data_IF_277122848164
#
_entry.id   IF_277122848164
#
_cell.length_a   1.000
_cell.length_b   1.000
_cell.length_c   1.000
_cell.angle_alpha   90.00
_cell.angle_beta   90.00
_cell.angle_gamma   90.00
#
_symmetry.space_group_name_H-M   'P 1'
#
loop_
_entity.id
_entity.type
_entity.pdbx_description
1 polymer ?
#
# COMPACT_ATOMS: atom_id res chain seq x y z
N UNK A 1 69.52 -44.56 -3.38
CA UNK A 1 68.30 -44.04 -4.07
C UNK A 1 67.19 -43.92 -2.87
N UNK A 2 66.63 -42.80 -2.40
CA UNK A 2 65.67 -42.54 -1.47
C UNK A 2 64.72 -41.80 -2.05
N UNK A 3 64.00 -42.52 -2.05
CA UNK A 3 62.58 -41.42 -2.59
C UNK A 3 62.02 -40.84 -2.04
N UNK A 4 61.88 -39.34 -1.83
CA UNK A 4 60.95 -38.74 -0.47
C UNK A 4 59.96 -37.93 -1.63
N UNK A 5 58.44 -38.98 -0.55
CA UNK A 5 57.53 -38.44 -1.24
C UNK A 5 56.89 -36.91 -0.38
N UNK A 6 56.72 -36.36 -1.45
CA UNK A 6 56.03 -34.53 -1.11
C UNK A 6 54.55 -34.96 -0.96
N UNK A 7 54.28 -34.79 0.18
CA UNK A 7 52.50 -34.95 0.75
C UNK A 7 52.00 -33.82 0.67
N UNK A 8 51.55 -33.43 -0.79
CA UNK A 8 50.62 -32.02 -0.78
C UNK A 8 49.28 -31.82 -0.22
N UNK A 9 49.22 -31.13 1.13
CA UNK A 9 47.81 -30.49 1.92
C UNK A 9 47.66 -29.47 1.34
N UNK A 10 46.80 -29.79 0.78
CA UNK A 10 45.24 -29.07 0.27
C UNK A 10 44.63 -28.46 1.41
N UNK A 11 44.47 -27.25 1.63
CA UNK A 11 43.95 -26.76 3.01
C UNK A 11 42.93 -25.98 1.63
N UNK A 12 41.60 -26.79 1.88
CA UNK A 12 40.54 -26.06 1.79
C UNK A 12 39.86 -24.97 2.03
N UNK A 13 40.12 -23.76 2.22
CA UNK A 13 39.63 -22.70 2.72
C UNK A 13 37.82 -23.06 2.23
N UNK A 14 36.91 -23.35 3.16
CA UNK A 14 35.69 -22.69 3.10
C UNK A 14 35.38 -21.47 3.46
N UNK A 15 34.79 -20.65 2.65
CA UNK A 15 34.46 -19.60 2.84
C UNK A 15 33.05 -20.03 3.21
N UNK A 16 32.88 -19.23 4.40
CA UNK A 16 31.75 -19.51 5.19
C UNK A 16 30.85 -18.28 4.42
N UNK A 17 30.18 -18.34 4.11
CA UNK A 17 28.85 -17.51 4.06
C UNK A 17 28.41 -17.46 5.07
N UNK A 18 28.45 -15.52 5.10
CA UNK A 18 27.78 -15.30 6.48
C UNK A 18 26.16 -15.80 6.33
N UNK A 19 25.90 -17.41 7.31
CA UNK A 19 24.14 -17.56 7.71
C UNK A 19 23.62 -15.99 8.20
N UNK A 20 22.64 -15.10 6.73
CA UNK A 20 21.86 -14.28 7.68
C UNK A 20 20.94 -14.62 8.69
N UNK A 21 21.36 -14.17 9.83
CA UNK A 21 20.06 -14.79 10.85
C UNK A 21 18.53 -14.38 10.24
N UNK A 22 17.96 -15.38 9.89
CA UNK A 22 16.27 -15.08 9.35
C UNK A 22 15.94 -14.48 10.59
N UNK A 23 15.40 -13.62 10.15
CA UNK A 23 14.36 -12.93 10.94
C UNK A 23 12.93 -13.23 11.21
N UNK A 24 12.77 -13.71 12.51
CA UNK A 24 10.97 -14.40 12.58
C UNK A 24 10.16 -12.93 13.04
N UNK A 25 9.42 -13.04 12.23
CA UNK A 25 7.89 -12.04 12.80
C UNK A 25 7.25 -12.32 14.01
N UNK A 26 7.20 -11.42 14.54
CA UNK A 26 5.95 -11.35 15.65
C UNK A 26 5.17 -11.56 15.75
N UNK A 27 4.31 -11.77 15.02
CA UNK A 27 2.76 -12.61 13.76
C UNK A 27 2.94 -12.40 12.74
N UNK A 28 1.98 -13.24 12.16
CA UNK A 28 1.94 -13.65 10.93
C UNK A 28 -0.01 -13.72 10.72
N UNK A 29 -0.26 -12.76 10.14
CA UNK A 29 -2.01 -12.83 9.67
C UNK A 29 -2.06 -13.24 8.47
N UNK A 30 -3.26 -13.81 8.29
CA UNK A 30 -3.77 -14.38 6.61
C UNK A 30 -4.70 -12.96 6.28
N UNK A 31 -4.61 -13.06 5.17
CA UNK A 31 -5.38 -11.60 4.19
C UNK A 31 -6.20 -12.54 2.94
N UNK A 32 -7.65 -11.89 3.16
CA UNK A 32 -8.06 -11.71 1.56
C UNK A 32 -7.94 -11.08 0.61
N UNK A 33 -7.04 -11.28 -0.31
CA UNK A 33 -7.22 -10.90 -1.94
C UNK A 33 -8.62 -10.51 -2.41
N UNK A 34 -9.27 -9.59 -2.27
CA UNK A 34 -11.41 -9.72 -3.04
C UNK A 34 -10.76 -9.37 -4.46
N UNK A 35 -11.71 -9.55 -4.76
CA UNK A 35 -11.88 -9.31 -6.64
C UNK A 35 -11.65 -8.29 -6.94
N UNK A 36 -11.96 -6.67 -6.06
CA UNK A 36 -11.78 -5.46 -6.17
C UNK A 36 -9.80 -5.45 -6.08
N UNK A 37 -9.45 -6.28 -6.03
CA UNK A 37 -8.29 -6.48 -6.29
C UNK A 37 -7.54 -5.71 -4.57
N UNK A 38 -8.59 -5.77 -3.73
CA UNK A 38 -7.60 -5.17 -2.57
C UNK A 38 -7.52 -5.93 -1.43
N UNK A 39 -6.99 -5.20 0.00
CA UNK A 39 -6.51 -6.19 0.58
C UNK A 39 -8.00 -6.40 2.21
N UNK A 40 -7.90 -7.41 2.52
CA UNK A 40 -9.08 -7.80 3.98
C UNK A 40 -8.56 -8.57 4.47
N UNK A 41 -8.38 -8.07 6.04
CA UNK A 41 -7.30 -8.42 7.06
C UNK A 41 -9.19 -8.78 8.42
N UNK A 42 -9.01 -9.68 8.87
CA UNK A 42 -9.76 -9.61 10.39
C UNK A 42 -9.10 -8.73 11.17
N UNK A 43 -9.89 -7.94 12.06
CA UNK A 43 -9.93 -7.34 13.23
C UNK A 43 -10.66 -7.23 14.37
N UNK A 44 -10.34 -7.54 15.47
CA UNK A 44 -11.06 -7.49 16.64
C UNK A 44 -11.00 -5.59 17.06
N UNK A 45 -12.08 -5.13 17.91
CA UNK A 45 -12.28 -3.69 18.83
C UNK A 45 -12.74 -3.99 19.83
N UNK A 46 -11.82 -3.28 20.78
CA UNK A 46 -12.32 -3.13 22.07
C UNK A 46 -12.01 -4.41 22.85
N UNK A 47 -11.61 -5.73 23.02
CA UNK A 47 -11.59 -6.83 23.26
C UNK A 47 -12.65 -7.69 23.20
N UNK A 48 -13.74 -7.47 22.33
CA UNK A 48 -14.75 -8.05 21.71
C UNK A 48 -14.13 -9.46 20.53
N UNK A 49 -13.79 -10.07 21.20
CA UNK A 49 -13.25 -11.67 20.47
C UNK A 49 -14.02 -12.19 19.93
N UNK A 50 -15.62 -12.41 20.02
CA UNK A 50 -16.57 -12.84 19.35
C UNK A 50 -17.23 -12.31 18.42
N UNK A 51 -17.06 -11.12 17.77
CA UNK A 51 -17.14 -9.98 16.87
C UNK A 51 -16.06 -9.79 15.53
N UNK A 52 -16.12 -10.61 14.92
CA UNK A 52 -14.77 -10.92 13.72
C UNK A 52 -14.94 -9.63 12.93
N UNK A 53 -14.41 -8.80 12.74
CA UNK A 53 -14.40 -7.44 11.73
C UNK A 53 -13.75 -7.50 10.50
N UNK A 54 -14.31 -7.68 9.02
CA UNK A 54 -13.86 -7.72 8.07
C UNK A 54 -13.05 -6.15 7.68
N UNK A 55 -11.86 -5.74 7.45
CA UNK A 55 -11.24 -4.39 7.26
C UNK A 55 -10.79 -4.87 6.03
N UNK A 56 -10.68 -3.57 5.31
CA UNK A 56 -9.98 -2.83 4.35
C UNK A 56 -8.39 -3.10 5.22
N UNK A 57 -6.88 -3.57 4.68
CA UNK A 57 -5.72 -2.51 4.97
C UNK A 57 -5.17 -2.40 3.82
N UNK A 58 -5.16 -0.65 4.33
CA UNK A 58 -4.74 0.52 3.45
C UNK A 58 -4.05 1.65 4.71
N UNK A 59 -2.64 1.39 3.77
CA UNK A 59 -1.28 2.16 3.61
C UNK A 59 -1.93 4.09 3.22
N UNK A 60 -2.38 4.28 2.25
CA UNK A 60 -3.22 5.25 2.52
C UNK A 60 -4.23 5.96 3.20
N UNK A 61 -4.69 5.44 4.26
CA UNK A 61 -5.47 6.15 5.43
C UNK A 61 -4.56 6.08 6.92
N UNK A 62 -4.46 7.66 7.18
CA UNK A 62 -3.69 7.81 8.47
C UNK A 62 -4.47 6.67 9.72
N UNK A 63 -5.47 6.93 9.94
CA UNK A 63 -6.23 6.64 11.00
C UNK A 63 -6.95 5.05 10.48
N UNK A 64 -7.38 4.52 11.46
CA UNK A 64 -8.38 3.31 11.74
C UNK A 64 -9.90 3.79 12.09
N UNK A 65 -10.45 3.00 10.35
CA UNK A 65 -12.17 3.57 10.45
C UNK A 65 -13.11 2.86 10.69
N UNK A 66 -14.17 2.95 11.17
CA UNK A 66 -15.53 2.18 11.37
C UNK A 66 -16.00 2.31 10.23
N UNK A 67 -16.72 1.51 9.68
CA UNK A 67 -18.20 1.65 8.45
C UNK A 67 -19.44 1.74 9.41
N UNK A 68 -19.43 3.32 9.51
CA UNK A 68 -21.01 3.59 10.44
C UNK A 68 -22.28 2.50 9.65
N UNK A 69 -22.40 2.10 8.85
CA UNK A 69 -23.66 1.78 8.28
C UNK A 69 -23.19 0.01 7.94
N UNK A 70 -22.21 -0.47 8.80
CA UNK A 70 -22.39 -1.48 8.87
C UNK A 70 -23.05 -1.85 10.15
N UNK A 71 -23.95 -2.78 10.20
CA UNK A 71 -24.64 -3.68 11.35
C UNK A 71 -23.42 -4.22 12.43
N UNK A 72 -22.52 -4.49 11.83
CA UNK A 72 -21.45 -5.32 12.47
C UNK A 72 -20.68 -4.12 13.43
N UNK A 73 -20.77 -3.17 13.16
CA UNK A 73 -19.76 -1.89 14.20
C UNK A 73 -20.53 -1.51 14.91
N UNK A 74 -21.84 -1.88 15.08
CA UNK A 74 -22.88 -1.43 15.62
C UNK A 74 -22.43 -1.21 17.26
N UNK A 75 -22.72 -0.23 18.27
CA UNK A 75 -22.43 -0.03 19.48
C UNK A 75 -20.39 -0.40 20.16
N UNK A 76 -19.97 -0.52 19.25
CA UNK A 76 -18.10 -1.23 19.11
C UNK A 76 -17.50 0.33 19.77
N UNK A 77 -17.55 1.49 19.70
CA UNK A 77 -17.00 2.31 20.03
C UNK A 77 -18.58 3.63 20.11
N UNK A 78 -18.00 4.86 21.48
CA UNK A 78 -18.82 6.15 21.06
C UNK A 78 -17.88 6.92 20.62
N UNK A 79 -18.68 8.04 19.56
CA UNK A 79 -18.14 8.74 18.64
C UNK A 79 -18.58 10.19 19.10
N UNK A 80 -18.15 10.70 20.16
CA UNK A 80 -18.01 12.22 20.79
C UNK A 80 -17.29 13.17 20.59
N UNK A 81 -16.07 13.01 19.47
CA UNK A 81 -15.61 14.47 18.97
C UNK A 81 -15.77 13.54 17.32
N UNK A 82 -15.01 15.11 16.62
CA UNK A 82 -15.09 14.82 15.05
C UNK A 82 -13.29 15.06 14.69
N UNK A 83 -13.25 15.14 13.84
CA UNK A 83 -12.00 14.49 12.70
C UNK A 83 -11.81 15.72 11.16
N UNK A 84 -11.30 16.69 10.98
CA UNK A 84 -10.99 16.90 9.50
C UNK A 84 -10.15 15.26 9.02
N UNK A 85 -11.25 15.36 7.70
CA UNK A 85 -10.62 13.91 6.75
C UNK A 85 -10.48 14.45 5.25
N UNK A 86 -9.32 14.13 5.44
CA UNK A 86 -8.95 14.74 3.62
C UNK A 86 -8.83 13.31 2.58
N UNK A 87 -10.30 13.23 2.60
CA UNK A 87 -9.91 11.97 1.11
C UNK A 87 -10.16 12.51 0.38
N UNK A 88 -10.03 11.53 -0.87
CA UNK A 88 -9.70 11.35 -2.58
C UNK A 88 -9.96 12.43 -3.48
N UNK A 89 -11.26 12.91 -2.77
CA UNK A 89 -12.19 13.85 -3.29
C UNK A 89 -13.11 15.14 -3.03
N UNK A 90 -12.85 14.90 -1.62
CA UNK A 90 -13.07 15.99 -0.42
C UNK A 90 -12.77 15.93 0.71
N UNK A 91 -13.14 17.50 1.15
CA UNK A 91 -12.68 17.17 2.85
C UNK A 91 -13.91 17.87 3.52
N UNK A 92 -14.02 16.95 4.80
CA UNK A 92 -15.03 16.78 5.13
C UNK A 92 -14.71 16.62 7.09
N UNK A 93 -15.63 17.09 8.01
CA UNK A 93 -15.05 16.92 9.17
C UNK A 93 -16.52 16.03 9.41
N UNK A 94 -15.54 14.43 10.09
CA UNK A 94 -16.44 13.26 10.50
C UNK A 94 -16.12 13.39 11.78
N UNK A 95 -17.08 12.19 12.54
CA UNK A 95 -17.23 11.58 13.87
C UNK A 95 -16.04 10.98 14.24
N UNK A 96 -15.51 11.29 15.49
CA UNK A 96 -14.22 10.26 15.81
C UNK A 96 -14.36 9.80 17.33
N UNK A 97 -13.99 9.36 17.59
CA UNK A 97 -13.61 8.60 19.25
C UNK A 97 -12.66 9.65 19.80
N UNK A 98 -12.67 9.30 21.11
CA UNK A 98 -11.42 9.70 21.92
C UNK A 98 -10.46 8.20 21.73
N UNK A 99 -8.76 8.89 21.74
CA UNK A 99 -7.63 7.86 21.31
C UNK A 99 -7.20 7.33 22.36
N UNK A 100 -8.51 6.28 22.96
CA UNK A 100 -8.66 5.21 24.01
C UNK A 100 -8.83 3.76 23.40
N UNK A 101 -9.25 3.34 21.93
CA UNK A 101 -9.90 2.63 21.96
C UNK A 101 -8.49 1.35 21.35
N UNK A 102 -9.00 -0.02 21.81
CA UNK A 102 -8.18 -1.05 21.69
C UNK A 102 -8.36 -1.62 20.26
N UNK A 103 -7.30 -1.62 19.36
CA UNK A 103 -7.35 -2.49 18.03
C UNK A 103 -6.67 -3.93 17.29
N UNK A 104 -6.87 -5.10 17.15
CA UNK A 104 -6.30 -6.36 17.44
C UNK A 104 -6.47 -6.72 16.07
N UNK A 105 -4.90 -6.94 15.31
CA UNK A 105 -5.34 -7.52 13.99
C UNK A 105 -3.80 -9.00 14.53
N UNK A 106 -4.74 -9.93 14.37
CA UNK A 106 -3.89 -11.27 14.99
C UNK A 106 -3.82 -11.52 16.16
N UNK A 107 -2.73 -11.61 16.85
CA UNK A 107 -2.44 -11.26 18.29
C UNK A 107 -1.83 -10.38 18.73
N UNK A 108 -1.60 -9.35 17.69
CA UNK A 108 -1.24 -7.85 18.02
C UNK A 108 -2.31 -6.79 18.15
N UNK A 109 -2.33 -6.38 19.80
CA UNK A 109 -3.19 -5.56 20.27
C UNK A 109 -2.47 -3.61 20.67
N UNK A 110 -3.37 -3.04 19.89
CA UNK A 110 -2.40 -1.59 19.76
C UNK A 110 -3.64 -0.76 20.82
N UNK A 111 -3.44 0.06 21.56
CA UNK A 111 -4.18 0.18 22.30
C UNK A 111 -3.89 2.11 22.58
N UNK A 112 -4.82 3.11 22.72
CA UNK A 112 -4.69 4.31 22.45
C UNK A 112 -4.84 4.92 21.45
N UNK A 113 -5.59 4.23 20.57
CA UNK A 113 -6.25 4.43 18.96
C UNK A 113 -7.57 5.28 18.71
N UNK A 114 -7.08 6.32 17.96
CA UNK A 114 -8.47 6.71 17.79
C UNK A 114 -9.25 6.37 16.69
N UNK A 115 -10.70 6.21 16.68
CA UNK A 115 -11.28 5.40 15.16
C UNK A 115 -12.36 6.86 14.77
N UNK A 116 -12.42 6.66 13.58
CA UNK A 116 -13.28 7.69 12.75
C UNK A 116 -14.46 6.61 12.18
N UNK A 117 -15.75 7.65 12.02
CA UNK A 117 -16.97 6.95 11.34
C UNK A 117 -17.05 7.48 9.69
N UNK A 118 -16.83 6.50 8.75
CA UNK A 118 -17.84 6.59 7.58
C UNK A 118 -18.33 6.00 7.55
N UNK A 119 -19.40 6.71 6.71
CA UNK A 119 -20.73 5.55 5.92
C UNK A 119 -20.10 4.91 4.96
N UNK A 120 -20.02 4.04 4.84
CA UNK A 120 -19.44 3.48 3.12
C UNK A 120 -20.36 2.19 3.34
N UNK A 121 -21.02 1.52 2.06
CA UNK A 121 -21.94 0.55 1.61
C UNK A 121 -21.80 -0.25 2.88
N UNK A 122 -23.03 -0.76 3.00
CA UNK A 122 -23.03 -1.39 4.43
C UNK A 122 -22.64 -3.22 3.70
N UNK A 123 -22.64 -3.26 2.92
CA UNK A 123 -22.01 -4.88 2.85
C UNK A 123 -20.51 -4.61 2.18
N UNK A 124 -20.18 -3.50 2.34
CA UNK A 124 -18.57 -3.08 1.72
C UNK A 124 -17.24 -3.98 2.60
N UNK A 125 -17.17 -3.22 3.53
CA UNK A 125 -16.57 -3.97 4.83
C UNK A 125 -16.89 -3.17 5.70
N UNK A 126 -16.16 -3.36 7.19
CA UNK A 126 -16.88 -3.32 8.35
C UNK A 126 -15.88 -1.94 8.65
N UNK A 127 -14.42 -1.79 8.18
CA UNK A 127 -13.74 -0.41 8.56
C UNK A 127 -12.34 -0.75 7.88
N UNK A 128 -11.73 0.21 7.91
CA UNK A 128 -10.18 0.27 7.16
C UNK A 128 -9.06 0.21 8.24
N UNK A 129 -8.14 -0.31 7.67
CA UNK A 129 -7.04 -0.42 9.23
C UNK A 129 -6.05 0.11 8.46
N UNK A 130 -6.19 1.51 9.00
CA UNK A 130 -4.58 2.77 8.54
C UNK A 130 -3.49 2.77 9.16
N UNK A 131 -2.73 3.34 9.21
CA UNK A 131 -1.41 3.70 9.50
C UNK A 131 -1.02 3.89 10.92
N UNK A 132 -2.09 4.26 11.50
CA UNK A 132 -2.41 4.58 13.47
C UNK A 132 -1.83 3.02 13.91
N UNK A 133 -2.41 2.35 13.30
CA UNK A 133 -2.33 0.67 13.40
C UNK A 133 -0.94 -0.10 12.48
N UNK A 134 -0.83 0.39 11.58
CA UNK A 134 0.69 -0.41 10.75
C UNK A 134 1.80 0.13 11.14
N UNK A 135 1.68 1.48 11.46
CA UNK A 135 3.44 1.91 12.20
C UNK A 135 3.90 1.59 13.14
N UNK A 136 3.11 0.93 13.69
CA UNK A 136 3.59 -0.33 15.43
C UNK A 136 4.78 -0.78 14.90
N UNK A 137 4.63 -1.32 13.64
CA UNK A 137 5.45 -2.65 13.00
C UNK A 137 6.04 -2.06 12.00
N UNK A 138 6.73 -2.93 11.74
CA UNK A 138 7.59 -3.10 10.05
C UNK A 138 7.31 -4.34 9.56
N UNK A 139 6.29 -4.10 8.54
CA UNK A 139 5.03 -4.80 7.91
C UNK A 139 5.22 -5.08 6.45
N UNK A 140 5.42 -6.80 6.38
CA UNK A 140 5.78 -7.47 5.06
C UNK A 140 4.33 -8.09 4.24
N UNK A 141 4.05 -7.61 3.30
CA UNK A 141 2.49 -8.32 2.63
C UNK A 141 3.59 -8.74 1.32
N UNK A 142 2.79 -10.41 1.30
CA UNK A 142 3.20 -11.11 1.14
C UNK A 142 2.12 -12.17 -0.03
N UNK A 143 1.54 -11.38 -1.00
CA UNK A 143 0.76 -12.00 -2.01
C UNK A 143 0.96 -13.76 -2.32
N UNK A 144 1.84 -14.04 -2.50
CA UNK A 144 2.01 -15.40 -2.66
C UNK A 144 1.84 -16.18 -1.37
N UNK A 145 2.00 -15.87 -0.44
CA UNK A 145 1.65 -16.60 0.87
C UNK A 145 0.16 -16.47 1.21
N UNK A 146 -0.03 -15.11 1.12
CA UNK A 146 -1.38 -14.75 1.42
C UNK A 146 -1.59 -13.81 2.51
N UNK A 147 -0.04 -13.27 3.05
CA UNK A 147 -0.09 -13.38 4.34
C UNK A 147 0.83 -11.95 4.78
N UNK A 148 0.28 -11.38 5.81
CA UNK A 148 1.14 -10.19 6.18
C UNK A 148 1.93 -10.85 7.69
N UNK A 149 2.86 -10.40 7.78
CA UNK A 149 4.17 -10.75 8.20
C UNK A 149 4.22 -9.07 9.17
N UNK A 150 4.37 -9.24 10.84
CA UNK A 150 4.74 -8.07 11.65
C UNK A 150 5.69 -8.45 12.35
N UNK A 151 6.66 -7.14 11.62
CA UNK A 151 8.31 -7.71 12.89
C UNK A 151 7.88 -6.36 13.54
N UNK A 152 8.97 -6.71 14.43
CA UNK A 152 9.34 -5.21 15.59
C UNK A 152 10.13 -4.04 14.72
N UNK A 153 9.70 -2.77 15.07
CA UNK A 153 10.28 -1.88 14.43
C UNK A 153 11.63 -1.44 14.21
N UNK A 154 12.12 -1.95 13.09
CA UNK A 154 13.75 -1.68 12.76
C UNK A 154 14.10 -3.14 12.18
N UNK A 155 13.60 -3.99 12.28
CA UNK A 155 13.77 -5.49 12.12
C UNK A 155 13.35 -6.11 10.58
N UNK A 156 12.64 -4.81 9.93
CA UNK A 156 12.10 -5.55 8.72
C UNK A 156 13.04 -5.36 7.90
N UNK A 157 14.10 -4.20 7.67
CA UNK A 157 15.22 -4.73 6.67
C UNK A 157 16.20 -6.04 6.83
N UNK A 158 16.08 -6.79 7.58
CA UNK A 158 16.56 -7.68 7.87
C UNK A 158 15.97 -9.10 6.79
N UNK A 159 14.39 -8.60 6.92
CA UNK A 159 13.67 -9.88 6.32
C UNK A 159 13.21 -8.94 4.40
N UNK A 160 14.08 -8.26 4.28
CA UNK A 160 13.89 -7.92 2.84
C UNK A 160 14.94 -8.79 2.01
N UNK A 161 14.03 -8.74 0.88
CA UNK A 161 14.95 -10.04 -0.01
C UNK A 161 16.20 -9.32 -0.85
N UNK A 162 17.00 -9.73 -1.04
CA UNK A 162 17.94 -8.96 -1.85
C UNK A 162 18.19 -8.70 -3.59
N UNK A 163 16.55 -9.47 -3.63
CA UNK A 163 16.19 -8.99 -4.83
C UNK A 163 15.09 -7.72 -5.02
N UNK A 164 14.51 -7.32 -4.16
CA UNK A 164 13.77 -6.15 -3.48
C UNK A 164 14.41 -4.99 -4.23
N UNK A 165 13.26 -4.20 -4.70
CA UNK A 165 13.81 -2.74 -5.21
C UNK A 165 13.55 -2.10 -3.85
N UNK A 166 14.46 -1.25 -3.72
CA UNK A 166 14.48 0.00 -2.02
C UNK A 166 13.82 1.17 -2.95
N UNK A 167 12.57 1.99 -2.37
CA UNK A 167 12.54 3.07 -2.58
C UNK A 167 12.35 3.67 -1.22
N UNK A 168 12.86 4.96 -1.31
CA UNK A 168 13.21 5.53 0.15
C UNK A 168 11.71 6.27 0.06
N UNK A 169 10.87 6.24 1.25
CA UNK A 169 10.05 7.12 1.59
C UNK A 169 10.02 8.35 2.05
N UNK A 170 8.90 8.90 2.17
CA UNK A 170 8.60 10.34 2.53
C UNK A 170 7.21 9.76 2.95
N UNK A 171 6.40 11.39 3.90
CA UNK A 171 5.16 11.27 4.54
C UNK A 171 4.62 12.70 3.89
N UNK A 172 3.71 12.51 3.15
CA UNK A 172 2.79 13.58 2.62
C UNK A 172 1.21 13.34 2.81
N UNK A 173 0.65 14.32 3.99
CA UNK A 173 -0.06 13.77 4.22
C UNK A 173 -0.55 12.88 5.10
N UNK A 174 0.63 12.57 6.19
CA UNK A 174 -0.04 11.58 6.78
C UNK A 174 0.63 10.59 5.82
N UNK A 175 0.87 10.04 4.53
CA UNK A 175 0.97 8.80 4.02
C UNK A 175 2.26 8.55 3.48
N UNK A 176 2.21 7.25 3.27
CA UNK A 176 3.94 7.33 2.73
C UNK A 176 3.82 7.46 1.14
N UNK A 177 4.96 8.13 0.83
CA UNK A 177 5.42 9.02 -0.65
C UNK A 177 6.69 8.45 -1.46
N UNK A 178 6.43 7.82 -2.77
CA UNK A 178 8.04 7.15 -2.57
C UNK A 178 8.06 7.53 -4.30
N UNK A 179 8.87 7.54 -4.51
CA UNK A 179 10.01 8.17 -5.89
C UNK A 179 9.52 7.65 -6.88
N UNK A 180 8.90 7.45 -8.09
CA UNK A 180 8.53 6.66 -9.02
C UNK A 180 9.15 7.62 -10.70
N UNK A 181 9.82 7.02 -11.56
CA UNK A 181 9.97 7.14 -12.74
C UNK A 181 9.12 6.97 -13.71
N UNK A 182 7.88 7.69 -14.12
CA UNK A 182 7.52 7.39 -15.07
C UNK A 182 7.76 8.11 -16.86
N UNK A 183 7.21 7.13 -17.99
CA UNK A 183 7.22 7.57 -19.11
C UNK A 183 5.76 8.10 -19.79
N UNK A 184 5.47 8.76 -20.44
CA UNK A 184 4.26 9.53 -20.60
C UNK A 184 4.96 9.97 -22.06
N UNK A 185 4.19 9.50 -23.43
CA UNK A 185 4.30 9.57 -24.56
C UNK A 185 5.67 10.47 -25.38
N UNK A 186 6.27 9.49 -24.35
CA UNK A 186 8.14 9.57 -25.17
C UNK A 186 8.75 10.31 -24.30
N UNK A 187 8.15 10.76 -23.14
CA UNK A 187 8.93 11.96 -22.08
C UNK A 187 8.82 11.49 -20.85
N UNK A 188 10.33 11.99 -20.00
CA UNK A 188 10.54 11.12 -18.92
C UNK A 188 9.94 11.76 -17.57
N UNK A 189 9.22 11.27 -16.44
CA UNK A 189 8.90 12.14 -15.61
C UNK A 189 9.43 11.09 -14.09
N UNK A 190 9.92 12.52 -13.23
CA UNK A 190 10.43 11.78 -11.93
C UNK A 190 8.91 12.05 -11.27
N UNK A 191 8.09 11.25 -10.43
CA UNK A 191 6.99 11.78 -9.57
C UNK A 191 7.20 11.35 -8.31
N UNK A 192 6.61 11.70 -7.43
CA UNK A 192 6.43 11.58 -5.85
C UNK A 192 5.06 11.29 -5.99
N UNK A 193 5.04 9.68 -5.23
CA UNK A 193 3.44 8.92 -5.34
C UNK A 193 3.07 8.40 -3.94
N UNK A 194 2.22 8.41 -3.62
CA UNK A 194 1.55 8.24 -2.38
C UNK A 194 1.38 6.23 -2.86
N UNK A 195 1.39 5.81 -1.87
CA UNK A 195 1.35 4.31 -1.97
C UNK A 195 -0.12 3.59 -0.95
N UNK A 196 -0.56 3.12 -1.06
CA UNK A 196 -2.14 2.79 -0.88
C UNK A 196 -2.92 1.82 -1.83
N UNK A 197 -2.62 0.77 -0.88
CA UNK A 197 -3.30 -0.49 -0.60
C UNK A 197 -4.84 -0.45 -0.51
N UNK A 198 -5.41 0.08 -0.03
CA UNK A 198 -6.94 0.42 -0.14
C UNK A 198 -7.40 1.12 -1.29
N UNK A 199 -6.59 1.75 -2.38
CA UNK A 199 -7.11 1.83 -3.87
C UNK A 199 -7.32 0.56 -4.93
N UNK A 200 -8.37 0.20 -5.62
CA UNK A 200 -8.18 -0.62 -6.43
C UNK A 200 -7.70 -0.48 -8.09
N UNK A 201 -7.15 1.24 -8.00
CA UNK A 201 -6.48 1.68 -8.63
C UNK A 201 -5.01 1.40 -9.42
N UNK A 202 -4.21 1.09 -10.43
CA UNK A 202 -3.13 1.32 -10.77
C UNK A 202 -1.82 2.17 -10.48
N UNK A 203 -2.10 3.40 -11.50
CA UNK A 203 -1.49 4.46 -11.14
C UNK A 203 -2.41 5.64 -11.26
N UNK A 204 -2.38 6.57 -10.66
CA UNK A 204 -2.99 7.74 -11.20
C UNK A 204 -2.33 8.72 -10.84
N UNK A 205 -2.42 9.33 -12.00
CA UNK A 205 -1.41 10.84 -11.63
C UNK A 205 -2.47 12.14 -11.45
N UNK A 206 -2.20 12.92 -10.54
CA UNK A 206 -2.86 14.03 -9.69
C UNK A 206 -2.67 15.07 -10.81
N UNK A 207 -4.42 16.12 -10.68
CA UNK A 207 -4.87 16.99 -11.01
C UNK A 207 -3.77 17.75 -11.72
N UNK A 208 -2.77 18.53 -10.38
CA UNK A 208 -2.09 19.99 -10.67
C UNK A 208 -0.81 19.34 -11.45
N UNK A 209 -0.67 17.64 -11.62
CA UNK A 209 1.02 17.12 -12.14
C UNK A 209 0.67 17.06 -13.62
N UNK A 210 -0.87 16.85 -13.74
CA UNK A 210 -1.47 16.54 -14.98
C UNK A 210 -1.85 18.06 -15.78
N UNK A 211 -1.68 18.83 -15.27
CA UNK A 211 -2.23 20.33 -15.65
C UNK A 211 -1.03 20.84 -15.60
N UNK A 212 0.19 20.51 -15.01
CA UNK A 212 1.33 21.29 -14.54
C UNK A 212 2.43 21.12 -16.46
N UNK A 213 1.82 19.87 -16.38
CA UNK A 213 2.79 19.28 -17.86
C UNK A 213 1.75 18.86 -19.02
N UNK A 214 0.93 19.37 -18.93
CA UNK A 214 -0.23 19.44 -20.12
C UNK A 214 0.05 18.38 -20.90
N UNK A 215 -0.58 16.75 -19.90
CA UNK A 215 -0.52 15.89 -20.17
C UNK A 215 -2.45 15.36 -20.58
N UNK A 216 -3.38 16.08 -20.23
CA UNK A 216 -4.53 16.03 -21.14
C UNK A 216 -4.35 16.41 -22.48
N UNK A 217 -5.16 15.39 -23.15
CA UNK A 217 -4.92 15.27 -24.80
C UNK A 217 -3.78 14.36 -25.18
N UNK A 218 -3.08 14.36 -24.63
CA UNK A 218 -1.54 13.98 -25.09
C UNK A 218 -1.53 12.36 -25.76
N UNK A 219 -2.98 11.61 -25.20
CA UNK A 219 -2.99 10.56 -25.77
C UNK A 219 -4.56 10.02 -26.07
N UNK A 220 -5.19 9.72 -26.45
CA UNK A 220 -6.64 8.80 -26.69
C UNK A 220 -6.55 8.25 -25.14
N UNK A 221 -7.82 8.54 -24.47
CA UNK A 221 -7.78 7.46 -23.34
C UNK A 221 -8.63 6.38 -23.70
N UNK A 222 -8.81 5.13 -23.29
CA UNK A 222 -8.98 4.05 -23.77
C UNK A 222 -10.72 3.92 -22.89
N UNK A 223 -10.26 4.61 -21.84
CA UNK A 223 -11.86 4.34 -20.99
C UNK A 223 -11.86 6.13 -19.99
N UNK A 224 -12.51 5.94 -19.75
CA UNK A 224 -13.49 7.43 -18.40
C UNK A 224 -13.50 6.78 -17.19
N UNK A 225 -12.81 7.03 -16.15
CA UNK A 225 -13.73 6.21 -15.07
C UNK A 225 -13.72 7.29 -13.98
N UNK A 226 -15.34 7.28 -13.13
CA UNK A 226 -14.88 7.78 -12.43
C UNK A 226 -14.92 7.52 -10.70
N UNK A 227 -14.09 8.55 -10.03
CA UNK A 227 -13.89 8.13 -8.52
C UNK A 227 -15.06 8.08 -8.12
N UNK A 228 -15.59 7.19 -7.42
CA UNK A 228 -16.20 7.07 -6.12
C UNK A 228 -15.76 7.37 -4.93
N UNK A 229 -15.43 8.78 -4.20
CA UNK A 229 -14.86 8.79 -2.95
C UNK A 229 -15.76 8.94 -1.67
N UNK A 230 -15.72 9.24 -0.79
CA UNK A 230 -16.92 9.68 0.22
C UNK A 230 -18.16 10.84 -0.19
N UNK A 231 -17.38 11.40 -1.25
CA UNK A 231 -18.32 12.34 -2.63
C UNK A 231 -18.69 11.60 -3.24
N UNK A 232 -20.42 11.79 -3.91
CA UNK A 232 -20.91 11.01 -5.30
C UNK A 232 -20.15 11.63 -6.24
N UNK A 233 -19.66 13.03 -6.83
CA UNK A 233 -19.83 13.19 -7.56
C UNK A 233 -17.43 13.44 -7.60
N UNK A 234 -17.09 12.55 -7.59
CA UNK A 234 -15.62 12.87 -7.56
C UNK A 234 -14.89 12.80 -8.68
N UNK A 235 -15.03 13.17 -9.29
CA UNK A 235 -14.74 13.48 -10.71
C UNK A 235 -14.09 12.63 -11.89
N UNK A 236 -13.48 12.76 -12.81
CA UNK A 236 -13.29 12.00 -14.26
C UNK A 236 -11.58 11.41 -13.92
N UNK A 237 -11.58 10.50 -14.29
CA UNK A 237 -10.00 9.67 -14.92
C UNK A 237 -10.16 9.61 -16.23
N UNK A 238 -9.12 10.07 -16.69
CA UNK A 238 -8.58 9.80 -18.35
C UNK A 238 -7.96 8.53 -18.04
N UNK A 239 -8.59 7.39 -18.07
CA UNK A 239 -7.28 6.21 -18.49
C UNK A 239 -6.73 5.89 -19.79
N UNK A 240 -5.35 5.81 -19.36
CA UNK A 240 -4.54 6.04 -20.40
C UNK A 240 -3.32 4.93 -20.27
N UNK A 241 -2.36 4.97 -21.23
CA UNK A 241 -1.34 3.48 -21.01
C UNK A 241 -0.12 4.36 -20.99
N UNK A 242 0.89 4.71 -19.79
CA UNK A 242 2.14 5.02 -19.58
C UNK A 242 2.98 4.02 -20.19
N UNK A 243 4.06 4.75 -21.43
CA UNK A 243 5.09 4.42 -22.12
C UNK A 243 5.73 2.66 -21.06
N UNK A 244 6.39 3.70 -19.66
CA UNK A 244 7.23 2.62 -18.55
C UNK A 244 6.61 3.25 -17.48
N UNK A 245 6.78 2.84 -16.36
CA UNK A 245 7.10 3.23 -15.19
C UNK A 245 8.10 2.65 -14.47
N UNK A 246 9.20 2.95 -13.66
CA UNK A 246 10.75 2.91 -13.33
C UNK A 246 10.18 2.95 -11.93
N UNK A 247 10.71 1.52 -11.20
CA UNK A 247 11.32 1.80 -9.53
C UNK A 247 12.65 1.65 -9.34
N UNK A 248 12.96 2.28 -8.80
CA UNK A 248 14.76 3.08 -8.15
C UNK A 248 15.12 2.74 -9.56
N UNK A 249 16.66 2.12 -10.02
CA UNK A 249 17.70 2.37 -10.75
C UNK A 249 17.12 0.82 -11.35
N UNK A 250 16.59 -0.15 -11.07
CA UNK A 250 16.50 -1.54 -11.17
C UNK A 250 15.34 -2.16 -12.09
N UNK A 251 14.65 -1.83 -11.69
CA UNK A 251 13.27 -2.27 -12.35
C UNK A 251 12.21 -1.37 -13.40
N UNK A 252 12.23 -1.69 -14.70
CA UNK A 252 11.51 -0.76 -15.37
C UNK A 252 10.18 -1.92 -16.20
N UNK A 253 8.81 -1.16 -15.83
CA UNK A 253 7.66 -2.47 -15.94
C UNK A 253 7.42 -1.46 -17.40
N UNK A 254 7.27 -1.83 -18.49
CA UNK A 254 6.58 -1.27 -19.61
C UNK A 254 5.17 -1.31 -19.84
N UNK A 255 4.44 -0.34 -20.61
CA UNK A 255 3.08 -0.13 -21.23
C UNK A 255 2.19 -0.87 -19.58
N UNK A 256 2.11 0.36 -18.52
CA UNK A 256 1.24 0.52 -17.95
C UNK A 256 0.03 0.92 -17.70
N UNK A 257 -1.19 0.75 -17.86
CA UNK A 257 -2.32 1.20 -17.28
C UNK A 257 -2.21 2.66 -16.27
N UNK A 258 -2.48 3.52 -16.48
CA UNK A 258 -2.36 4.65 -15.42
C UNK A 258 -4.02 5.63 -16.24
N UNK A 259 -3.66 6.72 -15.12
CA UNK A 259 -4.87 7.80 -15.17
C UNK A 259 -4.20 8.97 -15.33
N UNK A 260 -4.88 9.88 -16.15
CA UNK A 260 -5.29 11.16 -15.55
C UNK A 260 -5.94 11.58 -14.88
N UNK A 261 -5.74 12.63 -13.58
CA UNK A 261 -6.88 12.87 -12.85
C UNK A 261 -7.49 14.14 -13.49
N UNK A 262 -8.67 14.99 -13.82
CA UNK A 262 -9.36 16.07 -13.80
C UNK A 262 -10.02 16.11 -12.58
N UNK A 263 -9.91 15.43 -11.21
CA UNK A 263 -10.63 16.23 -9.87
C UNK A 263 -10.20 17.26 -9.12
N UNK A 264 -10.90 18.15 -9.11
CA UNK A 264 -10.72 19.58 -8.30
C UNK A 264 -10.96 19.80 -6.56
N UNK A 265 -11.27 18.74 -5.87
CA UNK A 265 -11.09 18.78 -4.59
C UNK A 265 -9.96 17.27 -4.50
N UNK A 266 -10.18 17.03 -2.74
CA UNK A 266 -9.09 16.14 -2.22
C UNK A 266 -8.01 15.86 -2.48
N UNK A 267 -7.63 15.24 -2.30
CA UNK A 267 -6.04 14.32 -2.45
C UNK A 267 -5.75 14.26 -3.89
N UNK A 268 -6.70 14.10 -5.04
CA UNK A 268 -6.27 13.93 -6.30
C UNK A 268 -6.03 15.20 -7.14
N UNK A 269 -6.51 16.40 -6.22
CA UNK A 269 -6.45 17.89 -6.22
C UNK A 269 -5.41 18.39 -5.81
N UNK A 270 -4.25 18.23 -5.13
CA UNK A 270 -3.80 18.42 -3.67
C UNK A 270 -1.92 18.19 -4.89
N UNK A 271 -1.47 19.22 -4.56
CA UNK A 271 0.09 19.07 -5.01
C UNK A 271 1.18 18.77 -4.28
N UNK A 272 0.59 18.30 -2.96
CA UNK A 272 1.36 17.40 -1.72
C UNK A 272 2.06 16.40 -2.42
N UNK A 273 1.51 15.63 -3.38
CA UNK A 273 2.32 14.07 -4.29
C UNK A 273 1.70 14.58 -5.92
N UNK A 274 2.49 13.95 -6.87
CA UNK A 274 2.15 13.87 -7.98
C UNK A 274 0.55 12.98 -8.72
N UNK A 275 0.92 11.62 -7.71
CA UNK A 275 -0.13 10.92 -8.12
C UNK A 275 -0.04 9.64 -6.88
N UNK A 276 -1.04 8.29 -7.22
CA UNK A 276 -1.29 7.35 -6.19
C UNK A 276 -1.05 6.18 -6.83
N UNK A 277 -0.03 5.32 -6.51
CA UNK A 277 -0.04 3.77 -6.91
C UNK A 277 -0.98 3.06 -6.06
N UNK A 278 -2.08 2.77 -6.49
CA UNK A 278 -2.83 1.57 -5.76
C UNK A 278 -2.79 0.08 -6.04
N UNK A 279 -3.60 -0.62 -5.09
CA UNK A 279 -3.19 -2.18 -5.27
C UNK A 279 -2.91 -2.84 -6.28
N UNK A 280 -3.99 -2.68 -7.26
CA UNK A 280 -3.84 -3.38 -8.29
C UNK A 280 -2.37 -2.98 -9.20
N UNK A 281 -1.42 -1.77 -8.49
CA UNK A 281 -0.68 -2.15 -9.06
C UNK A 281 0.62 -2.81 -8.07
N UNK A 282 0.24 -2.93 -6.83
CA UNK A 282 1.13 -3.17 -5.73
C UNK A 282 0.98 -4.69 -5.63
N UNK A 283 -0.07 -5.07 -5.84
CA UNK A 283 0.10 -6.45 -5.77
C UNK A 283 0.84 -7.59 -6.57
N UNK A 284 1.92 -6.96 -7.09
CA UNK A 284 2.87 -7.79 -8.29
C UNK A 284 3.99 -7.71 -7.44
N UNK A 285 4.02 -7.29 -6.27
CA UNK A 285 5.40 -7.36 -5.81
C UNK A 285 4.69 -7.81 -4.24
N UNK A 286 5.55 -8.53 -3.10
CA UNK A 286 5.60 -8.63 -1.93
C UNK A 286 6.46 -7.36 -1.70
N UNK A 287 5.56 -6.49 -0.66
CA UNK A 287 5.86 -5.20 -0.24
C UNK A 287 6.61 -5.26 1.34
N UNK A 288 7.74 -5.04 1.79
CA UNK A 288 8.00 -4.81 3.08
C UNK A 288 8.03 -3.21 3.11
N UNK A 289 7.18 -2.83 4.19
CA UNK A 289 7.36 -1.19 4.98
C UNK A 289 8.15 -1.28 5.68
N UNK A 290 9.37 -0.76 5.70
CA UNK A 290 9.92 -0.50 7.13
C UNK A 290 10.04 0.81 7.46
N UNK A 291 8.52 1.06 8.69
CA UNK A 291 8.57 2.46 9.10
C UNK A 291 9.35 2.78 9.66
N UNK A 292 10.27 1.75 10.15
CA UNK A 292 11.52 2.43 11.00
C UNK A 292 12.65 3.50 10.21
N UNK A 293 12.88 2.69 9.10
CA UNK A 293 13.89 3.36 8.30
C UNK A 293 13.40 3.95 6.95
N UNK A 294 12.36 4.35 7.03
CA UNK A 294 11.85 5.26 6.07
C UNK A 294 11.97 4.19 4.37
N UNK A 295 11.81 3.19 4.58
CA UNK A 295 12.06 2.38 3.02
C UNK A 295 11.22 1.08 2.60
N UNK A 296 10.57 1.35 1.42
CA UNK A 296 9.83 0.60 0.99
C UNK A 296 11.04 -0.72 0.16
N UNK A 297 10.28 -1.83 0.48
CA UNK A 297 11.11 -2.84 -0.77
C UNK A 297 9.63 -3.39 -1.07
N UNK A 298 10.13 -3.62 -2.67
CA UNK A 298 9.30 -3.93 -3.45
C UNK A 298 10.13 -5.22 -3.98
N UNK A 299 9.78 -6.77 -3.87
CA UNK A 299 10.17 -7.79 -4.49
C UNK A 299 8.80 -8.32 -5.29
N UNK A 300 9.23 -8.70 -6.64
CA UNK A 300 8.83 -9.17 -8.16
C UNK A 300 8.06 -10.48 -7.66
N UNK A 301 6.56 -10.94 -7.91
CA UNK A 301 6.09 -11.84 -7.15
C UNK A 301 5.77 -12.29 -8.66
N UNK A 302 4.61 -13.81 -9.02
CA UNK A 302 3.91 -14.23 -9.67
C UNK A 302 2.89 -13.83 -10.31
N UNK A 303 2.41 -12.43 -9.86
CA UNK A 303 1.28 -11.86 -9.94
C UNK A 303 1.92 -10.24 -10.93
N UNK A 304 3.14 -10.38 -11.68
CA UNK A 304 3.59 -9.69 -12.42
C UNK A 304 3.16 -9.40 -13.71
N UNK A 305 2.45 -10.58 -14.02
CA UNK A 305 1.80 -10.50 -15.49
C UNK A 305 0.34 -11.25 -15.32
N UNK A 306 -0.52 -10.55 -13.83
CA UNK A 306 -1.96 -10.75 -14.27
C UNK A 306 -2.36 -10.10 -15.10
N UNK A 307 -3.16 -9.18 -15.78
CA UNK A 307 -4.36 -8.91 -16.20
C UNK A 307 -4.76 -7.92 -15.45
N UNK A 308 -4.06 -6.32 -15.54
CA UNK A 308 -4.89 -5.15 -14.71
C UNK A 308 -5.62 -5.19 -14.70
N UNK A 309 -6.72 -5.28 -15.73
CA UNK A 309 -8.32 -5.42 -15.97
C UNK A 309 -8.72 -6.16 -16.87
N UNK A 310 -10.02 -6.76 -16.04
CA UNK A 310 -10.01 -8.28 -16.72
C UNK A 310 -11.12 -8.02 -17.87
N UNK A 311 -11.50 -7.18 -18.21
CA UNK A 311 -12.33 -6.63 -19.67
C UNK A 311 -11.07 -5.94 -20.50
N UNK A 312 -10.12 -6.28 -20.22
CA UNK A 312 -9.20 -6.01 -21.57
C UNK A 312 -8.74 -6.94 -22.16
N UNK A 313 -8.65 -8.27 -21.77
CA UNK A 313 -8.31 -9.61 -21.87
C UNK A 313 -9.94 -10.23 -23.10
N UNK A 314 -10.78 -9.54 -23.11
CA UNK A 314 -11.64 -10.29 -23.89
C UNK A 314 -12.14 -9.84 -25.76
#
# INVERSE_FOLDING_TARGET
>A
MKKTTLLSLCFACLLGLPLRAEVVPTDTVPFELGADKRLYVTVYINGQDDRPLRFLLDTGATDVVLNSNSPRTEGLAAFTESVENNSVNSVETIPSTESSQVVRMGSRAISGLKLIAIPYPPDAWDGVLGLSYLRNFDVRIDYRRKSIFLYELGDGQKAASDKAVRLKMDYRLGVPVVPVGVRVGGVDYLVSVGVDTGSDRVFDLNTPFVRRNGLLGTQKPFAISRIAGTVKDGGELQNVYFDSVILGDALTLPRIPGAFSTVTTGVQASDAMDGVLGNNFLQRFNQLYDFKNDSLYLEVNDRLYTPFYDFLVR
#
